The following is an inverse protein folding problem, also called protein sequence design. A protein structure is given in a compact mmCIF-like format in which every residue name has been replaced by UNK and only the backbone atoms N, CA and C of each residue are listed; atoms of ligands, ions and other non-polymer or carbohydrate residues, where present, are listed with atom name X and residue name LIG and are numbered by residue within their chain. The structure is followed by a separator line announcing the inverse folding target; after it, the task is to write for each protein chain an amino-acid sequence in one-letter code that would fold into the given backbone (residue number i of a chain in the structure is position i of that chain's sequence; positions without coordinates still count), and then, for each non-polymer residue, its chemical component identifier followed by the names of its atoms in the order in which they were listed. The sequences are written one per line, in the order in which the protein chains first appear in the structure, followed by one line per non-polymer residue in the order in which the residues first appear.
data_IF_190561869559
#
_entry.id   IF_190561869559
#
_cell.length_a   1.000
_cell.length_b   1.000
_cell.length_c   1.000
_cell.angle_alpha   90.00
_cell.angle_beta   90.00
_cell.angle_gamma   90.00
#
_symmetry.space_group_name_H-M   'P 1'
#
loop_
_entity.id
_entity.type
_entity.pdbx_description
1 polymer ?
#
# COMPACT_ATOMS: atom_id res chain seq x y z
N UNK A 1 8.65 6.42 3.14
CA UNK A 1 9.23 5.30 4.03
C UNK A 1 7.46 4.25 4.34
N UNK A 2 7.29 4.95 5.27
CA UNK A 2 6.26 3.93 6.12
C UNK A 2 5.19 3.55 5.22
N UNK A 3 4.59 4.09 4.37
CA UNK A 3 3.41 2.81 3.56
C UNK A 3 4.29 1.86 2.74
N UNK A 4 5.43 2.48 2.54
CA UNK A 4 6.42 1.37 1.76
C UNK A 4 6.64 0.19 2.42
N UNK A 5 6.88 0.37 3.49
CA UNK A 5 7.59 -0.62 4.72
C UNK A 5 5.63 -1.57 5.00
N UNK A 6 4.74 -0.87 5.19
CA UNK A 6 3.56 -1.55 6.03
C UNK A 6 3.69 -2.39 4.30
N UNK A 7 3.18 -1.90 2.97
CA UNK A 7 2.94 -2.95 1.67
C UNK A 7 4.35 -3.93 1.63
N UNK A 8 5.29 -4.20 2.01
CA UNK A 8 6.25 -4.96 2.24
C UNK A 8 5.57 -6.16 3.31
N UNK A 9 5.64 -5.64 4.62
CA UNK A 9 5.37 -6.46 5.63
C UNK A 9 4.17 -7.69 5.61
N UNK A 10 2.74 -6.82 4.73
CA UNK A 10 1.94 -7.39 4.40
C UNK A 10 2.08 -8.47 3.51
N UNK A 11 2.91 -8.22 2.04
CA UNK A 11 3.64 -9.60 1.47
C UNK A 11 4.13 -10.73 1.98
N UNK A 12 5.21 -10.11 3.47
CA UNK A 12 6.28 -11.23 4.21
C UNK A 12 5.06 -11.79 4.63
N UNK A 13 3.48 -11.27 5.30
CA UNK A 13 2.87 -12.53 5.72
C UNK A 13 2.21 -13.33 4.97
N UNK A 14 1.36 -12.38 3.83
CA UNK A 14 0.98 -13.11 2.99
C UNK A 14 1.09 -14.17 2.10
N UNK A 15 2.35 -13.79 2.00
CA UNK A 15 2.64 -15.18 0.73
C UNK A 15 2.88 -15.86 1.31
N UNK A 16 3.82 -16.58 2.63
CA UNK A 16 4.02 -17.87 3.50
C UNK A 16 2.84 -17.98 3.46
N UNK A 17 2.01 -17.49 4.06
CA UNK A 17 0.86 -18.14 4.70
C UNK A 17 -0.20 -18.83 3.25
N UNK A 18 -0.35 -17.95 1.92
CA UNK A 18 -1.07 -18.64 1.05
C UNK A 18 -0.32 -20.03 0.40
N UNK A 19 1.08 -20.40 1.13
CA UNK A 19 1.82 -21.18 0.22
C UNK A 19 1.62 -21.91 1.39
N UNK A 20 1.40 -22.52 2.33
CA UNK A 20 1.37 -23.14 3.54
C UNK A 20 -0.12 -23.53 3.74
N UNK A 21 -1.15 -22.74 3.37
CA UNK A 21 -2.82 -23.24 4.31
C UNK A 21 -3.16 -24.04 2.64
N UNK A 22 -3.64 -24.73 3.19
CA UNK A 22 -4.50 -25.68 2.50
C UNK A 22 -5.46 -25.55 2.82
N UNK A 23 -6.61 -26.09 1.93
CA UNK A 23 -8.16 -25.67 1.41
C UNK A 23 -8.31 -26.61 -0.05
N UNK A 24 -9.78 -27.46 -0.24
CA UNK A 24 -10.03 -27.85 -0.93
C UNK A 24 -8.99 -29.08 -1.48
N UNK A 25 -8.48 -29.74 -0.52
CA UNK A 25 -6.86 -30.58 -1.02
C UNK A 25 -5.70 -29.91 -1.78
N UNK A 26 -5.59 -29.16 -1.38
CA UNK A 26 -4.46 -27.76 -2.21
C UNK A 26 -3.65 -26.36 -1.37
N UNK A 27 -2.67 -25.87 -1.76
CA UNK A 27 -2.64 -24.68 -0.61
C UNK A 27 -3.37 -23.57 -1.80
N UNK A 28 -3.88 -22.69 -0.42
CA UNK A 28 -4.92 -21.62 -1.01
C UNK A 28 -3.74 -20.90 -2.34
N UNK A 29 -3.20 -20.45 -2.68
CA UNK A 29 -1.78 -20.31 -3.90
C UNK A 29 -2.50 -20.92 -4.67
N UNK A 30 -3.06 -21.81 -4.91
CA UNK A 30 -3.13 -22.43 -6.10
C UNK A 30 -4.20 -21.80 -6.93
N UNK A 31 -5.15 -21.47 -5.86
CA UNK A 31 -6.22 -20.18 -6.20
C UNK A 31 -5.68 -19.15 -7.43
N UNK A 32 -6.74 -19.10 -8.28
CA UNK A 32 -6.59 -17.70 -9.12
C UNK A 32 -6.91 -16.77 -8.76
N UNK A 33 -8.20 -16.54 -7.95
CA UNK A 33 -8.64 -15.49 -7.42
C UNK A 33 -7.23 -14.83 -6.02
N UNK A 34 -6.82 -15.87 -5.49
CA UNK A 34 -5.75 -15.63 -4.82
C UNK A 34 -4.68 -15.15 -5.15
N UNK A 35 -4.18 -15.97 -6.51
CA UNK A 35 -3.21 -15.49 -7.18
C UNK A 35 -3.14 -13.90 -7.50
N UNK A 36 -4.85 -13.30 -8.15
CA UNK A 36 -5.26 -11.93 -8.85
C UNK A 36 -4.54 -11.00 -7.34
N UNK A 37 -5.03 -11.41 -5.90
CA UNK A 37 -4.95 -10.51 -5.20
C UNK A 37 -3.37 -10.48 -4.87
N UNK A 38 -2.22 -11.03 -4.75
CA UNK A 38 -0.88 -11.60 -4.56
C UNK A 38 -0.23 -10.40 -6.11
N UNK A 39 -0.97 -10.46 -6.66
CA UNK A 39 -0.31 -9.81 -8.04
C UNK A 39 -0.79 -8.56 -7.63
N UNK A 40 -2.22 -8.23 -7.96
CA UNK A 40 -2.29 -6.66 -7.60
C UNK A 40 -1.63 -5.97 -6.10
N UNK A 41 -1.61 -6.66 -5.03
CA UNK A 41 -0.61 -6.35 -3.79
C UNK A 41 0.80 -5.83 -4.51
N UNK A 42 1.71 -6.90 -5.09
CA UNK A 42 3.02 -6.93 -5.67
C UNK A 42 2.56 -5.40 -6.34
N UNK A 43 1.62 -5.27 -7.62
CA UNK A 43 1.53 -4.08 -8.30
C UNK A 43 1.33 -2.73 -7.59
N UNK A 44 0.34 -2.79 -6.66
CA UNK A 44 0.70 -1.79 -5.78
C UNK A 44 2.16 -0.98 -5.37
N UNK A 45 2.95 -1.92 -4.34
CA UNK A 45 3.74 -2.00 -3.88
C UNK A 45 4.90 -1.20 -4.43
N UNK A 46 5.32 -2.12 -5.92
CA UNK A 46 5.89 -1.24 -6.80
C UNK A 46 5.64 -0.13 -7.11
N UNK A 47 4.87 0.20 -7.86
CA UNK A 47 4.24 1.15 -8.33
C UNK A 47 4.28 2.82 -7.39
N UNK A 48 4.10 2.28 -5.71
CA UNK A 48 4.18 3.38 -4.96
C UNK A 48 5.74 3.56 -4.71
N UNK A 49 6.55 2.24 -5.02
CA UNK A 49 8.18 2.44 -4.47
C UNK A 49 8.73 3.68 -5.68
N UNK A 50 8.42 2.97 -7.30
CA UNK A 50 8.87 3.53 -8.14
C UNK A 50 8.39 5.55 -8.26
N UNK A 51 7.51 5.30 -7.89
CA UNK A 51 6.64 7.32 -7.32
C UNK A 51 7.33 7.59 -6.12
N UNK A 52 7.41 7.03 -5.52
CA UNK A 52 8.57 7.91 -4.45
C UNK A 52 9.69 7.98 -4.22
N UNK A 53 10.32 6.75 -5.06
CA UNK A 53 11.69 6.89 -5.52
C UNK A 53 12.57 7.76 -6.58
N UNK A 54 11.23 8.05 -7.44
CA UNK A 54 11.35 9.44 -8.17
C UNK A 54 11.21 10.75 -7.83
N UNK A 55 10.45 11.40 -7.03
CA UNK A 55 10.20 12.06 -6.41
C UNK A 55 11.46 12.12 -4.82
N UNK A 56 12.38 11.41 -4.80
CA UNK A 56 13.16 11.57 -3.44
C UNK A 56 14.14 11.77 -4.19
N UNK A 57 14.59 11.15 -5.88
CA UNK A 57 15.78 11.87 -6.38
C UNK A 57 15.49 12.89 -7.06
N UNK A 58 14.59 13.49 -7.53
CA UNK A 58 14.21 14.76 -7.55
C UNK A 58 14.30 15.73 -6.31
N UNK A 59 14.07 14.83 -5.59
CA UNK A 59 14.45 16.27 -4.09
C UNK A 59 15.93 16.26 -3.71
N UNK A 60 16.55 15.42 -3.70
CA UNK A 60 18.35 15.06 -4.20
C UNK A 60 18.74 16.37 -5.10
N UNK A 61 18.46 16.25 -5.96
CA UNK A 61 18.47 17.45 -7.16
C UNK A 61 18.28 18.78 -7.29
N UNK A 62 17.52 18.98 -5.68
CA UNK A 62 16.82 20.27 -5.75
C UNK A 62 15.87 20.39 -6.81
N UNK A 63 15.03 19.67 -7.22
CA UNK A 63 13.95 19.75 -8.46
C UNK A 63 12.68 19.17 -7.97
N UNK A 64 12.45 19.07 -6.30
CA UNK A 64 11.46 18.68 -6.10
C UNK A 64 10.25 19.65 -6.34
N UNK A 65 8.70 19.07 -6.55
CA UNK A 65 7.82 19.82 -6.96
C UNK A 65 6.90 19.41 -5.73
N UNK A 66 6.12 20.53 -5.08
CA UNK A 66 5.16 20.11 -4.47
C UNK A 66 3.64 19.35 -4.31
N UNK A 67 3.44 19.21 -5.57
CA UNK A 67 2.32 18.38 -6.47
C UNK A 67 2.64 16.90 -6.21
N UNK A 68 3.92 16.82 -6.76
CA UNK A 68 4.47 15.29 -6.71
C UNK A 68 4.64 14.57 -5.28
N UNK A 69 5.15 15.33 -4.29
CA UNK A 69 5.90 15.28 -3.49
C UNK A 69 4.12 14.66 -2.54
N UNK A 70 3.35 15.47 -2.84
CA UNK A 70 2.15 15.40 -2.51
C UNK A 70 1.28 14.17 -3.03
N UNK A 71 1.52 13.56 -4.05
CA UNK A 71 0.94 12.96 -5.66
C UNK A 71 2.13 11.05 -4.70
N UNK A 72 3.24 11.56 -4.34
CA UNK A 72 3.76 10.14 -4.36
C UNK A 72 3.34 9.70 -2.54
N UNK A 73 2.71 10.49 -1.44
CA UNK A 73 2.33 10.39 -0.29
C UNK A 73 0.56 9.94 -0.73
N UNK A 74 -0.11 10.59 -1.12
CA UNK A 74 -1.34 10.71 -1.30
C UNK A 74 -1.36 8.36 -2.26
N UNK A 75 -0.85 8.40 -3.20
CA UNK A 75 -0.84 7.22 -3.76
C UNK A 75 -0.16 6.38 -3.08
N UNK A 76 0.65 6.17 -2.27
CA UNK A 76 1.24 5.18 -0.84
C UNK A 76 0.60 4.74 -0.10
N UNK A 77 0.15 6.03 0.52
CA UNK A 77 -0.62 5.62 1.67
C UNK A 77 -2.67 4.91 1.35
N UNK A 78 -2.90 5.48 -0.01
CA UNK A 78 -4.27 4.94 -0.06
C UNK A 78 -3.82 3.02 -0.21
N UNK A 79 -2.53 2.86 -1.22
CA UNK A 79 -2.35 1.35 -1.68
C UNK A 79 -2.02 0.66 -0.54
N UNK A 80 -1.24 1.12 0.59
CA UNK A 80 -1.06 0.78 1.69
C UNK A 80 -2.60 0.27 2.60
N UNK A 81 -3.64 1.04 2.45
CA UNK A 81 -4.46 0.51 3.44
C UNK A 81 -5.46 -0.41 2.43
N UNK A 82 -5.55 -0.47 0.99
CA UNK A 82 -6.05 -1.48 0.23
C UNK A 82 -5.18 -2.66 0.28
N UNK A 83 -3.87 -2.85 0.44
CA UNK A 83 -2.78 -4.10 0.26
C UNK A 83 -2.81 -4.32 2.01
N UNK A 84 -3.23 -3.28 2.96
CA UNK A 84 -3.24 -4.28 4.27
C UNK A 84 -4.69 -4.79 4.22
N UNK A 85 -5.84 -4.37 3.63
CA UNK A 85 -6.93 -4.69 3.69
C UNK A 85 -6.93 -6.10 2.34
N UNK A 86 -6.55 -6.42 1.70
CA UNK A 86 -5.74 -7.86 1.31
C UNK A 86 -5.12 -8.96 1.76
N UNK A 87 -3.81 -8.17 2.65
CA UNK A 87 -3.35 -9.21 3.60
C UNK A 87 -4.65 -9.45 4.61
N UNK A 88 -5.60 -8.83 4.95
CA UNK A 88 -6.29 -9.62 6.33
C UNK A 88 -7.00 -10.63 4.78
N UNK A 89 -7.82 -10.11 4.09
CA UNK A 89 -8.61 -11.24 3.56
C UNK A 89 -7.83 -12.48 2.92
N UNK A 90 -6.49 -12.28 2.68
CA UNK A 90 -6.37 -13.69 2.07
C UNK A 90 -5.91 -14.58 3.26
N UNK A 91 -5.90 -13.77 4.86
CA UNK A 91 -5.55 -15.09 5.76
C UNK A 91 -6.64 -15.77 6.67
N UNK A 92 -7.87 -14.92 5.88
CA UNK A 92 -9.21 -14.94 6.12
C UNK A 92 -9.67 -14.96 7.64
N UNK A 93 -9.96 -15.64 8.39
CA UNK A 93 -10.25 -15.88 10.29
C UNK A 93 -8.95 -15.61 10.73
N UNK A 94 -8.22 -15.70 10.30
CA UNK A 94 -6.36 -15.74 11.26
C UNK A 94 -6.15 -14.46 10.94
N UNK A 95 -6.45 -13.66 9.74
CA UNK A 95 -6.24 -11.95 9.03
C UNK A 95 -6.83 -11.29 10.25
N UNK A 96 -8.72 -11.48 10.81
CA UNK A 96 -9.07 -10.75 11.55
C UNK A 96 -8.74 -10.94 13.08
N UNK A 97 -7.78 -11.73 13.53
CA UNK A 97 -7.40 -11.81 14.94
C UNK A 97 -6.29 -11.14 14.93
N UNK A 98 -5.61 -11.29 16.47
CA UNK A 98 -4.83 -10.41 16.87
C UNK A 98 -3.06 -11.19 16.73
N UNK A 99 -3.50 -12.73 16.40
CA UNK A 99 -2.42 -13.49 16.52
C UNK A 99 -1.56 -13.58 15.36
N UNK A 100 -2.04 -12.60 14.09
CA UNK A 100 -1.43 -11.99 12.80
C UNK A 100 -1.55 -10.95 12.75
N UNK A 101 -0.17 -9.81 12.50
CA UNK A 101 0.39 -8.53 12.22
C UNK A 101 -0.79 -8.06 11.54
N UNK A 102 -2.08 -8.13 10.69
CA UNK A 102 -2.33 -7.83 9.59
C UNK A 102 -3.47 -6.72 9.95
N UNK A 103 -4.46 -6.96 11.12
CA UNK A 103 -4.99 -5.68 11.80
C UNK A 103 -4.53 -4.76 12.24
N UNK A 104 -3.35 -4.72 12.73
CA UNK A 104 -2.33 -3.68 13.03
C UNK A 104 -1.65 -3.25 12.00
N UNK A 105 -0.79 -3.92 10.88
CA UNK A 105 -0.70 -3.38 9.68
C UNK A 105 -2.04 -2.62 9.00
N UNK A 106 -2.79 -2.58 8.92
CA UNK A 106 -4.37 -2.11 8.54
C UNK A 106 -4.10 -0.88 9.19
N UNK A 107 -4.28 -0.65 10.72
CA UNK A 107 -4.83 0.40 11.23
C UNK A 107 -3.37 1.61 10.99
N UNK A 108 -2.15 1.12 11.10
CA UNK A 108 -0.99 1.64 10.33
C UNK A 108 -0.88 2.48 9.47
N UNK A 109 -1.67 1.52 8.40
CA UNK A 109 -1.80 2.08 7.17
C UNK A 109 -2.64 3.30 6.78
N UNK A 110 -4.09 3.08 7.42
CA UNK A 110 -4.94 4.26 7.59
C UNK A 110 -4.56 5.36 8.55
N UNK A 111 -3.64 5.24 9.19
CA UNK A 111 -2.95 6.29 9.69
C UNK A 111 -1.97 7.51 8.68
N UNK A 112 -1.92 6.87 7.82
CA UNK A 112 -1.15 7.41 6.75
C UNK A 112 -1.89 8.46 5.67
N UNK A 113 -3.26 8.36 5.67
CA UNK A 113 -4.19 9.00 4.95
C UNK A 113 -4.75 9.70 5.89
N UNK A 114 -4.46 9.81 6.89
CA UNK A 114 -5.11 11.06 8.10
C UNK A 114 -4.06 12.08 8.56
N UNK A 115 -2.78 11.15 8.72
CA UNK A 115 -1.98 12.21 9.62
C UNK A 115 -1.22 13.01 8.69
N UNK A 116 -0.71 14.46 9.04
CA UNK A 116 0.40 15.05 8.13
C UNK A 116 -0.37 15.66 6.65
N UNK A 117 -0.93 15.56 6.90
CA UNK A 117 -2.06 16.18 5.61
C UNK A 117 -3.35 15.04 5.30
N UNK A 118 -4.47 15.43 5.21
CA UNK A 118 -5.33 14.43 4.96
C UNK A 118 -5.16 13.75 3.27
N UNK A 119 -5.51 12.77 2.94
CA UNK A 119 -5.99 12.45 1.66
C UNK A 119 -6.35 13.17 0.86
N UNK A 120 -7.58 13.84 1.37
CA UNK A 120 -8.40 15.37 0.91
C UNK A 120 -7.83 16.99 0.66
N UNK A 121 -6.86 16.91 1.23
CA UNK A 121 -6.22 18.01 1.55
C UNK A 121 -5.02 17.88 0.48
N UNK A 122 -4.51 16.65 0.31
CA UNK A 122 -3.03 16.10 -0.75
C UNK A 122 -3.60 15.97 -2.05
N UNK A 123 -5.04 16.23 -2.33
CA UNK A 123 -5.92 16.17 -3.77
C UNK A 123 -5.93 17.59 -3.92
N UNK A 124 -6.40 18.36 -2.74
CA UNK A 124 -6.67 19.67 -3.14
C UNK A 124 -5.09 20.26 -3.87
N UNK A 125 -4.26 20.39 -3.36
CA UNK A 125 -2.95 20.75 -2.95
C UNK A 125 -2.75 20.34 -4.27
N UNK A 126 -2.64 19.33 -5.00
CA UNK A 126 -2.37 18.83 -6.55
C UNK A 126 -3.29 19.45 -7.18
N UNK A 127 -4.55 19.51 -7.30
CA UNK A 127 -5.55 19.56 -8.29
C UNK A 127 -5.13 21.74 -8.12
N UNK A 128 -5.36 22.15 -7.05
CA UNK A 128 -5.19 23.72 -7.33
C UNK A 128 -3.64 24.13 -8.13
N UNK A 129 -2.55 23.13 -7.62
CA UNK A 129 -1.19 23.59 -8.37
C UNK A 129 -1.27 23.64 -9.89
N UNK A 130 -1.91 22.32 -10.60
CA UNK A 130 -2.20 21.88 -11.71
C UNK A 130 -2.91 23.50 -12.65
N UNK A 131 -4.19 23.46 -11.83
CA UNK A 131 -4.86 24.70 -12.63
C UNK A 131 -4.71 25.81 -12.38
N UNK A 132 -3.54 25.94 -11.11
CA UNK A 132 -3.12 27.65 -11.16
C UNK A 132 -1.41 27.76 -11.83
N UNK A 133 -1.16 26.60 -12.71
CA UNK A 133 0.30 26.75 -13.55
C UNK A 133 -0.31 27.02 -15.14
N UNK A 134 -1.00 27.96 -14.74
CA UNK A 134 -1.93 28.46 -16.45
C UNK A 134 -1.34 30.02 -16.67
#
# INVERSE_FOLDING_TARGET
GGPLGIMAACMDVAVPYVRERRQFGQPIGANQLVQAKIADMYVAMNSARAYSYSVAAACDRGETQRKDAAGCILYAAEKATQVALDAIQLLAGNGYTNDYPTGRLLRDAKLYEIGAGTSEIRRWLIGREIVSAG
#
